data_IF_863960918506
#
_entry.id   IF_863960918506
#
_cell.length_a   1.000
_cell.length_b   1.000
_cell.length_c   1.000
_cell.angle_alpha   90.00
_cell.angle_beta   90.00
_cell.angle_gamma   90.00
#
_symmetry.space_group_name_H-M   'P 1'
#
loop_
_entity.id
_entity.type
_entity.pdbx_description
1 polymer ?
#
# COMPACT_ATOMS: atom_id res chain seq x y z
N UNK A 1 -18.21 -4.12 -6.35
CA UNK A 1 -18.02 -4.63 -5.13
C UNK A 1 -19.73 -4.75 -4.78
N UNK A 2 -20.99 -6.50 -5.11
CA UNK A 2 -21.81 -6.09 -4.17
C UNK A 2 -21.56 -5.78 -3.06
N UNK A 3 -22.74 -5.02 -2.18
CA UNK A 3 -23.12 -4.59 -0.62
C UNK A 3 -22.75 -5.81 0.37
N UNK A 4 -23.36 -7.00 0.09
CA UNK A 4 -23.14 -8.42 0.79
C UNK A 4 -21.66 -9.14 0.79
N UNK A 5 -20.48 -8.33 0.21
CA UNK A 5 -19.74 -8.99 0.70
C UNK A 5 -18.48 -8.29 1.82
N UNK A 6 -18.62 -9.10 3.04
CA UNK A 6 -18.58 -8.23 4.22
C UNK A 6 -16.76 -8.89 4.13
N UNK A 7 -16.37 -9.79 3.98
CA UNK A 7 -14.48 -10.30 3.38
C UNK A 7 -14.20 -10.28 2.20
N UNK A 8 -13.58 -9.64 2.11
CA UNK A 8 -12.43 -9.58 0.60
C UNK A 8 -11.13 -10.02 1.04
N UNK A 9 -10.59 -11.42 0.56
CA UNK A 9 -9.09 -11.87 0.99
C UNK A 9 -7.99 -11.01 0.92
N UNK A 10 -7.04 -11.02 0.51
CA UNK A 10 -5.48 -10.78 0.61
C UNK A 10 -5.57 -10.11 -0.99
N UNK A 11 -5.26 -9.35 -1.02
CA UNK A 11 -5.03 -8.41 -2.30
C UNK A 11 -5.81 -9.00 -3.69
N UNK A 12 -7.08 -8.67 -3.35
CA UNK A 12 -8.15 -9.33 -3.99
C UNK A 12 -8.31 -9.00 -5.72
N UNK A 13 -7.93 -7.89 -6.44
CA UNK A 13 -7.52 -7.72 -7.74
C UNK A 13 -6.24 -8.14 -7.97
N UNK A 14 -5.42 -8.58 -7.30
CA UNK A 14 -3.89 -9.50 -7.49
C UNK A 14 -3.70 -10.23 -8.77
N UNK A 15 -4.94 -10.96 -9.61
CA UNK A 15 -4.92 -11.63 -10.65
C UNK A 15 -5.70 -10.82 -11.66
N UNK A 16 -6.21 -9.26 -11.69
CA UNK A 16 -6.73 -8.71 -12.86
C UNK A 16 -5.51 -7.71 -13.19
N UNK A 17 -5.03 -8.28 -13.76
CA UNK A 17 -3.27 -7.62 -14.61
C UNK A 17 -3.56 -6.62 -15.76
N UNK A 18 -4.88 -6.66 -16.38
CA UNK A 18 -5.02 -6.80 -17.43
C UNK A 18 -6.24 -5.39 -17.39
N UNK A 19 -6.77 -5.34 -16.70
CA UNK A 19 -8.44 -4.52 -16.98
C UNK A 19 -8.04 -2.96 -16.19
N UNK A 20 -8.44 -1.93 -17.01
CA UNK A 20 -8.10 -0.07 -16.36
C UNK A 20 -9.22 -0.13 -15.07
N UNK A 21 -7.93 -0.43 -14.11
CA UNK A 21 -8.83 -0.96 -12.36
C UNK A 21 -9.38 0.98 -12.19
N UNK A 22 -9.40 2.12 -13.41
CA UNK A 22 -10.60 3.09 -13.25
C UNK A 22 -11.79 2.62 -13.51
N UNK A 23 -12.39 1.57 -13.98
CA UNK A 23 -13.46 1.26 -13.89
C UNK A 23 -14.45 0.25 -13.29
N UNK A 24 -13.34 0.23 -11.85
CA UNK A 24 -13.78 -0.40 -10.78
C UNK A 24 -14.90 0.39 -9.52
N UNK A 25 -15.67 0.36 -9.95
CA UNK A 25 -17.31 1.00 -9.23
C UNK A 25 -17.02 -0.29 -7.91
N UNK A 26 -17.95 0.85 -6.80
CA UNK A 26 -18.41 -0.01 -5.39
C UNK A 26 -19.72 0.97 -5.19
N UNK A 27 -21.08 0.61 -5.68
CA UNK A 27 -22.68 0.68 -5.60
C UNK A 27 -22.64 0.12 -3.48
N UNK A 28 -22.89 1.05 -3.09
CA UNK A 28 -23.55 1.35 -1.48
C UNK A 28 -22.87 -0.08 -0.97
N UNK A 29 -21.79 -0.32 -0.84
CA UNK A 29 -20.70 -1.14 0.68
C UNK A 29 -20.53 -0.55 1.51
N UNK A 30 -21.14 -1.06 3.02
CA UNK A 30 -21.10 -0.82 4.26
C UNK A 30 -19.68 -1.22 4.96
N UNK A 31 -18.50 -1.65 4.18
CA UNK A 31 -17.05 -2.25 4.92
C UNK A 31 -16.30 -1.64 3.81
N UNK A 32 -16.31 -1.38 2.57
CA UNK A 32 -15.43 -1.05 1.58
C UNK A 32 -15.52 0.42 1.08
N UNK A 33 -14.10 0.98 0.37
CA UNK A 33 -14.36 2.28 -0.43
C UNK A 33 -13.35 2.23 -1.42
N UNK A 34 -14.02 2.34 -3.24
CA UNK A 34 -12.82 2.29 -4.00
C UNK A 34 -12.99 3.93 -4.09
N UNK A 35 -12.16 4.69 -3.69
CA UNK A 35 -11.39 6.04 -4.84
C UNK A 35 -10.68 6.16 -5.20
N UNK A 36 -10.90 6.76 -7.23
CA UNK A 36 -9.22 6.73 -7.96
C UNK A 36 -8.91 5.29 -8.10
N UNK A 37 -9.70 4.30 -8.17
CA UNK A 37 -9.23 2.92 -8.26
C UNK A 37 -8.84 2.25 -7.42
N UNK A 38 -8.46 2.52 -6.40
CA UNK A 38 -7.74 2.68 -4.80
C UNK A 38 -8.96 1.97 -3.77
N UNK A 39 -8.59 0.78 -3.64
CA UNK A 39 -9.18 -0.11 -2.39
C UNK A 39 -9.21 -0.11 -0.91
N UNK A 40 -9.69 0.22 0.05
CA UNK A 40 -9.86 0.92 1.04
C UNK A 40 -11.08 0.51 1.71
N UNK A 41 -10.55 -0.10 3.11
CA UNK A 41 -12.01 -0.24 4.33
C UNK A 41 -12.93 1.58 4.25
N UNK A 42 -14.04 1.01 4.79
CA UNK A 42 -15.16 1.91 4.32
C UNK A 42 -14.50 3.15 5.18
N UNK A 43 -14.38 3.67 6.38
CA UNK A 43 -13.38 4.23 6.70
C UNK A 43 -11.95 5.21 6.37
N UNK A 44 -11.76 4.38 5.16
CA UNK A 44 -10.81 4.70 5.24
C UNK A 44 -8.90 5.24 5.56
N UNK A 45 -9.14 3.78 6.73
CA UNK A 45 -8.28 4.22 7.89
C UNK A 45 -7.09 2.76 7.43
N UNK A 46 -7.67 1.95 6.22
CA UNK A 46 -6.66 0.97 5.65
C UNK A 46 -6.89 1.32 4.65
N UNK A 47 -5.14 0.88 4.02
CA UNK A 47 -5.26 0.37 2.15
C UNK A 47 -5.22 -1.00 1.94
N UNK A 48 -6.56 -1.15 1.49
CA UNK A 48 -6.32 -2.56 1.61
C UNK A 48 -5.75 -3.17 0.04
N UNK A 49 -6.00 -2.67 -1.06
CA UNK A 49 -5.36 -2.57 -2.28
C UNK A 49 -4.87 -1.80 -3.23
N UNK A 50 -3.40 -1.37 -3.73
CA UNK A 50 -3.57 -0.62 -4.68
C UNK A 50 -3.28 -1.93 -6.26
N UNK A 51 -4.32 -1.49 -7.10
CA UNK A 51 -3.93 -2.24 -8.20
C UNK A 51 -2.48 -2.22 -9.12
N UNK A 52 -2.26 -3.14 -9.32
CA UNK A 52 -0.71 -3.00 -10.20
C UNK A 52 -1.11 -2.44 -11.36
N UNK A 53 -2.45 -2.28 -12.17
CA UNK A 53 -2.61 -1.80 -13.16
C UNK A 53 -3.23 -0.23 -13.21
N UNK A 54 -2.53 0.25 -12.26
CA UNK A 54 -2.73 1.76 -12.11
C UNK A 54 -1.56 2.03 -12.72
N UNK A 55 -1.96 3.00 -13.94
CA UNK A 55 -0.59 3.33 -14.45
C UNK A 55 -0.09 5.22 -13.71
N UNK A 56 -0.60 5.47 -12.95
CA UNK A 56 0.25 6.64 -12.02
C UNK A 56 1.71 6.68 -11.81
N UNK A 57 1.72 7.78 -12.19
CA UNK A 57 3.69 7.35 -11.67
C UNK A 57 4.13 7.71 -10.28
N UNK A 58 3.26 8.53 -9.72
CA UNK A 58 2.91 9.14 -8.23
C UNK A 58 1.90 8.75 -7.92
N UNK A 59 1.95 8.58 -6.25
CA UNK A 59 0.68 8.19 -5.31
C UNK A 59 0.85 8.69 -3.97
N UNK A 60 0.05 9.21 -3.26
CA UNK A 60 -0.03 10.12 -2.18
C UNK A 60 -0.82 9.01 -1.30
N UNK A 61 -0.59 8.54 -0.12
CA UNK A 61 -1.25 7.82 0.51
C UNK A 61 -2.18 8.66 1.46
N UNK A 62 -3.64 8.66 1.79
CA UNK A 62 -4.55 10.04 2.12
C UNK A 62 -3.94 9.40 3.40
N UNK A 63 -3.92 10.90 4.49
CA UNK A 63 -3.57 11.04 6.02
C UNK A 63 -4.37 10.32 6.57
N UNK A 64 -5.17 10.15 6.47
CA UNK A 64 -6.13 9.21 6.91
C UNK A 64 -6.23 7.96 7.31
N UNK A 65 -5.33 7.13 6.57
CA UNK A 65 -5.00 5.76 6.28
C UNK A 65 -3.85 5.65 7.98
N UNK A 66 -3.94 4.48 8.51
CA UNK A 66 -3.40 3.91 9.65
C UNK A 66 -2.62 2.60 9.37
N UNK A 67 -3.26 1.67 8.36
CA UNK A 67 -2.52 0.56 8.14
C UNK A 67 -2.43 0.49 6.65
N UNK A 68 -1.65 0.38 6.36
CA UNK A 68 -1.12 -0.80 5.32
C UNK A 68 -1.19 -2.06 5.42
N UNK A 69 -2.32 -2.77 4.96
CA UNK A 69 -2.49 -4.21 4.64
C UNK A 69 -1.36 -5.38 4.12
N UNK A 70 -1.72 -6.61 4.30
CA UNK A 70 -0.85 -7.72 3.43
C UNK A 70 -0.82 -7.07 2.04
N UNK A 71 0.08 -6.94 1.52
CA UNK A 71 0.54 -7.14 0.11
C UNK A 71 -0.29 -5.90 -0.70
N UNK A 72 -0.57 -5.29 0.18
CA UNK A 72 -2.06 -4.07 -0.61
C UNK A 72 -0.79 -3.22 -1.82
N UNK A 73 0.28 -3.03 -2.01
CA UNK A 73 0.88 -2.50 -3.05
C UNK A 73 1.77 -4.11 -3.59
N UNK A 74 1.50 -4.84 -3.66
CA UNK A 74 2.21 -6.02 -4.31
C UNK A 74 2.50 -6.20 -5.69
N UNK A 75 3.84 -6.54 -6.55
CA UNK A 75 3.92 -6.10 -7.88
C UNK A 75 3.76 -4.55 -8.33
N UNK A 76 3.66 -3.65 -8.01
CA UNK A 76 2.90 -2.50 -8.44
C UNK A 76 4.57 -1.69 -8.67
N UNK A 77 4.77 -2.36 -10.38
CA UNK A 77 5.89 -1.54 -10.69
C UNK A 77 5.92 -0.54 -11.99
N UNK A 78 4.41 0.17 -11.81
CA UNK A 78 4.41 1.25 -12.96
C UNK A 78 4.66 2.39 -12.16
N UNK A 79 4.21 2.35 -10.55
CA UNK A 79 4.70 3.72 -10.01
C UNK A 79 6.42 4.44 -9.71
N UNK A 80 6.69 5.02 -9.78
CA UNK A 80 7.75 5.78 -9.78
C UNK A 80 7.92 5.98 -8.66
N UNK A 81 7.33 7.08 -7.69
CA UNK A 81 6.81 7.33 -6.60
C UNK A 81 5.89 7.07 -5.45
N UNK A 82 5.99 6.59 -4.35
CA UNK A 82 5.14 6.47 -3.25
C UNK A 82 5.21 7.25 -2.02
N UNK A 83 4.10 7.94 -1.50
CA UNK A 83 4.21 8.96 -0.33
C UNK A 83 3.46 8.51 0.90
N UNK A 84 3.96 7.83 1.59
CA UNK A 84 3.43 7.50 3.03
C UNK A 84 3.55 8.36 4.20
N UNK A 85 1.89 8.93 4.30
CA UNK A 85 2.07 9.83 5.81
C UNK A 85 2.35 9.23 6.81
N UNK A 86 2.89 10.26 7.98
CA UNK A 86 3.15 9.90 9.12
C UNK A 86 1.92 9.24 10.07
N UNK A 87 0.98 9.29 9.32
CA UNK A 87 -0.46 8.45 10.37
C UNK A 87 -0.38 7.39 10.26
N UNK A 88 0.34 6.25 9.35
CA UNK A 88 0.40 5.02 9.15
C UNK A 88 1.35 4.31 10.08
N UNK A 89 0.65 3.89 10.91
CA UNK A 89 1.33 3.21 12.23
C UNK A 89 1.43 1.88 12.42
N UNK A 90 0.81 1.11 11.11
CA UNK A 90 0.62 -0.39 10.46
C UNK A 90 1.52 -0.71 9.06
N UNK A 91 2.12 -1.89 9.25
CA UNK A 91 2.80 -1.87 7.51
C UNK A 91 2.65 -3.56 7.88
N UNK A 92 1.73 -4.29 7.09
CA UNK A 92 1.70 -5.91 7.25
C UNK A 92 2.50 -5.87 5.33
N UNK A 93 3.60 -6.51 5.41
CA UNK A 93 4.18 -6.81 4.16
C UNK A 93 3.40 -6.37 2.85
N UNK A 94 3.51 -4.75 2.53
CA UNK A 94 2.91 -4.50 1.95
C UNK A 94 3.58 -4.26 0.11
N UNK A 95 4.59 -4.29 0.51
CA UNK A 95 5.14 -4.82 -0.85
C UNK A 95 5.91 -5.30 -1.44
N UNK A 96 5.50 -6.96 -1.15
CA UNK A 96 5.51 -8.03 -2.03
C UNK A 96 5.98 -7.92 -3.51
N UNK A 97 7.36 -8.58 -3.79
CA UNK A 97 7.54 -7.85 -5.35
C UNK A 97 7.75 -7.02 -6.23
N UNK A 98 7.54 -5.71 -5.29
CA UNK A 98 7.63 -4.26 -5.65
C UNK A 98 9.50 -4.10 -5.93
N UNK A 99 9.55 -3.68 -7.33
CA UNK A 99 11.07 -3.88 -7.62
C UNK A 99 11.77 -2.46 -7.39
N UNK A 100 12.89 -2.44 -7.55
CA UNK A 100 13.79 -1.26 -6.58
C UNK A 100 13.51 0.28 -7.41
N UNK A 101 12.66 0.39 -8.45
CA UNK A 101 12.64 1.71 -9.13
C UNK A 101 11.89 2.85 -8.74
N UNK A 102 11.03 2.02 -7.42
CA UNK A 102 10.46 3.05 -6.82
C UNK A 102 11.24 3.94 -5.71
N UNK A 103 10.74 4.86 -5.40
CA UNK A 103 10.83 5.81 -4.68
C UNK A 103 10.16 6.12 -3.47
N UNK A 104 10.16 5.40 -2.35
CA UNK A 104 9.63 5.52 -1.09
C UNK A 104 10.22 6.62 -0.14
N UNK A 105 9.13 6.97 0.13
CA UNK A 105 8.95 8.81 0.64
C UNK A 105 8.23 8.91 1.91
N UNK A 106 8.68 8.13 3.01
CA UNK A 106 7.67 8.38 4.77
C UNK A 106 7.86 10.06 4.73
N UNK A 107 6.94 10.85 4.99
CA UNK A 107 6.68 12.00 5.43
C UNK A 107 6.90 12.43 6.94
N UNK A 108 7.14 11.39 7.66
CA UNK A 108 7.89 11.58 8.90
C UNK A 108 9.31 11.32 9.09
N UNK A 109 9.49 11.34 10.43
CA UNK A 109 11.06 11.32 10.97
C UNK A 109 11.44 9.73 10.88
N UNK A 110 13.03 9.29 10.43
CA UNK A 110 13.40 7.79 10.75
C UNK A 110 12.97 6.93 12.04
N UNK A 111 12.92 7.99 13.23
CA UNK A 111 12.42 7.45 14.28
C UNK A 111 10.98 7.11 14.53
N UNK A 112 9.88 8.07 13.66
CA UNK A 112 8.70 7.90 13.81
C UNK A 112 8.64 6.30 12.84
N UNK A 113 8.96 6.22 11.75
CA UNK A 113 9.18 4.98 10.54
C UNK A 113 9.92 3.98 11.30
N UNK A 114 10.60 4.04 12.19
CA UNK A 114 11.21 3.00 12.99
C UNK A 114 10.25 2.26 13.65
N UNK A 115 9.39 3.08 14.43
CA UNK A 115 8.23 2.76 15.55
C UNK A 115 7.42 2.01 15.04
N UNK A 116 7.01 2.25 13.71
CA UNK A 116 5.43 1.38 13.10
C UNK A 116 5.74 0.03 13.43
N UNK A 117 4.62 -0.32 13.30
CA UNK A 117 4.27 -1.85 13.86
C UNK A 117 4.78 -2.95 12.37
N UNK A 118 5.22 -4.22 12.10
CA UNK A 118 5.36 -4.43 11.02
C UNK A 118 5.60 -6.21 11.84
N UNK A 119 4.84 -6.53 12.52
CA UNK A 119 4.84 -7.98 12.96
C UNK A 119 4.26 -8.92 12.38
N UNK A 120 3.36 -8.36 11.44
CA UNK A 120 2.03 -9.05 11.12
C UNK A 120 2.27 -10.81 9.91
N UNK A 121 3.57 -10.75 9.42
CA UNK A 121 3.77 -12.00 8.65
C UNK A 121 5.16 -12.41 8.38
N UNK A 122 5.96 -13.36 7.84
CA UNK A 122 7.51 -13.88 7.99
C UNK A 122 8.02 -12.35 7.91
N UNK A 123 8.61 -12.18 8.78
CA UNK A 123 9.55 -11.26 9.25
C UNK A 123 10.72 -10.35 8.21
N UNK A 124 10.49 -10.52 7.14
CA UNK A 124 11.04 -10.49 6.18
C UNK A 124 11.00 -9.20 4.98
N UNK A 125 9.80 -8.83 4.80
CA UNK A 125 9.69 -7.64 3.90
C UNK A 125 9.75 -6.12 3.75
N UNK A 126 10.71 -6.36 4.95
CA UNK A 126 10.96 -4.40 5.03
C UNK A 126 12.89 -4.40 5.24
N UNK A 127 13.21 -5.73 5.68
CA UNK A 127 14.59 -5.63 6.23
C UNK A 127 15.37 -6.79 5.62
N UNK A 128 14.79 -7.86 5.38
CA UNK A 128 15.45 -9.21 4.46
C UNK A 128 14.82 -10.17 3.52
N UNK A 129 14.16 -9.21 2.41
CA UNK A 129 13.20 -10.11 1.46
C UNK A 129 12.22 -9.56 0.79
N UNK A 130 12.15 -8.04 0.75
CA UNK A 130 12.28 -7.46 -0.71
C UNK A 130 12.79 -7.39 -1.22
N UNK A 131 13.68 -8.07 -2.18
CA UNK A 131 15.06 -8.18 -3.30
C UNK A 131 15.42 -6.90 -3.90
N UNK A 132 14.24 -6.01 -3.73
CA UNK A 132 14.70 -5.33 -4.80
C UNK A 132 14.27 -3.63 -3.80
N UNK A 133 13.89 -2.99 -2.61
CA UNK A 133 13.66 -1.70 -1.94
C UNK A 133 14.68 -1.61 -1.57
N UNK A 134 15.89 -0.43 -2.21
CA UNK A 134 17.17 0.13 -0.95
C UNK A 134 17.11 1.10 -0.49
N UNK A 135 15.87 1.65 -0.57
CA UNK A 135 16.04 2.89 0.66
C UNK A 135 14.63 3.18 0.93
N UNK A 136 14.33 3.89 1.96
CA UNK A 136 13.27 5.23 2.89
C UNK A 136 14.07 6.26 2.81
N UNK A 137 13.18 7.43 1.91
CA UNK A 137 13.75 8.67 2.61
C UNK A 137 12.82 8.99 3.58
N UNK A 138 13.23 9.41 4.21
CA UNK A 138 12.45 10.79 5.44
C UNK A 138 12.74 11.78 5.76
N UNK A 139 11.81 12.51 6.83
CA UNK A 139 12.17 14.13 6.41
C UNK A 139 13.33 14.34 7.07
N UNK A 140 14.09 13.43 8.08
CA UNK A 140 15.60 13.85 8.37
C UNK A 140 16.87 12.60 8.03
N UNK A 141 16.62 11.83 6.67
CA UNK A 141 17.97 11.31 6.37
C UNK A 141 16.79 9.62 5.67
N UNK A 142 17.99 9.20 5.18
CA UNK A 142 17.57 7.77 4.54
C UNK A 142 17.80 6.75 5.32
N UNK A 143 17.06 6.09 5.41
CA UNK A 143 17.20 4.35 6.17
C UNK A 143 17.42 3.71 4.27
N UNK A 144 18.87 2.66 4.86
CA UNK A 144 19.16 1.92 3.93
C UNK A 144 18.40 0.45 4.89
N UNK A 145 17.67 -0.44 3.55
CA UNK A 145 16.85 -1.65 3.74
C UNK A 145 18.08 -2.83 3.32
#
# INVERSE_FOLDING_TARGET
LPSTIKNIGFNPFYAILNLNASNFSIKDNNYYLIENGVLFNKDKTKLISYPYGLTNKEYKIPTTVKTLDNQCFALTNNLDKLYIPKSVTKIDEAFYGVTSSIEINYEGTIEEFNKIDKTGSNSYSINEGSYYLKEITCSDGVIKL
#
